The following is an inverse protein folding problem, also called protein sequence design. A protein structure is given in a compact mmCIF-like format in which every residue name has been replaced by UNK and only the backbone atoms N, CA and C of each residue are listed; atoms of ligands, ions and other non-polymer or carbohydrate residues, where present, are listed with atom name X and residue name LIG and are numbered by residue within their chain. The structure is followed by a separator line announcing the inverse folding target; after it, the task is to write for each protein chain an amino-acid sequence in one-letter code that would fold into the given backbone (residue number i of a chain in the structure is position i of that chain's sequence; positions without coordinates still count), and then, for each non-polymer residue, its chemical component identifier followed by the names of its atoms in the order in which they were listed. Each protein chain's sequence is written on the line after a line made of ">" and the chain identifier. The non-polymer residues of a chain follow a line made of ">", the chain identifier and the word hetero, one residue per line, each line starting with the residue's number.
data_IF_933754128413
#
_entry.id   IF_933754128413
#
_cell.length_a   1.000
_cell.length_b   1.000
_cell.length_c   1.000
_cell.angle_alpha   90.00
_cell.angle_beta   90.00
_cell.angle_gamma   90.00
#
_symmetry.space_group_name_H-M   'P 1'
#
loop_
_entity.id
_entity.type
_entity.pdbx_description
1 polymer ?
#
# COMPACT_ATOMS: atom_id res chain seq x y z
N UNK A 1 41.26 -87.03 7.63
CA UNK A 1 40.78 -86.52 6.46
C UNK A 1 39.90 -84.94 7.01
N UNK A 2 40.37 -83.86 6.83
CA UNK A 2 39.39 -82.37 6.98
C UNK A 2 39.07 -81.71 5.99
N UNK A 3 38.05 -81.65 5.78
CA UNK A 3 37.18 -80.72 5.19
C UNK A 3 37.46 -79.05 5.25
N UNK A 4 38.16 -78.50 4.37
CA UNK A 4 37.68 -76.61 4.92
C UNK A 4 36.73 -76.65 4.23
N UNK A 5 35.82 -75.59 5.11
CA UNK A 5 34.88 -74.80 4.80
C UNK A 5 35.03 -73.80 4.25
N UNK A 6 35.18 -72.99 3.19
CA UNK A 6 35.15 -71.95 2.92
C UNK A 6 34.00 -70.86 3.20
N UNK A 7 34.26 -69.98 4.03
CA UNK A 7 33.45 -68.82 4.24
C UNK A 7 33.22 -68.02 3.28
N UNK A 8 32.20 -67.49 2.46
CA UNK A 8 31.96 -66.14 1.17
C UNK A 8 31.28 -65.50 2.06
N UNK A 9 31.98 -64.08 2.10
CA UNK A 9 31.40 -63.01 2.66
C UNK A 9 30.84 -62.37 1.48
N UNK A 10 29.81 -62.08 1.77
CA UNK A 10 29.10 -61.37 0.78
C UNK A 10 29.04 -59.78 0.90
N UNK A 11 29.92 -58.86 0.94
CA UNK A 11 29.86 -57.44 0.99
C UNK A 11 28.64 -57.00 -0.03
N UNK A 12 27.65 -56.85 0.97
CA UNK A 12 26.66 -55.82 0.39
C UNK A 12 27.23 -54.14 0.57
N UNK A 13 27.55 -53.74 -0.84
CA UNK A 13 27.69 -52.34 -1.47
C UNK A 13 26.18 -51.61 -0.91
N UNK A 14 25.55 -50.65 -0.14
CA UNK A 14 24.47 -50.08 0.13
C UNK A 14 25.12 -48.50 -0.75
N UNK A 15 24.67 -48.41 -1.85
CA UNK A 15 24.83 -46.97 -2.35
C UNK A 15 23.56 -45.64 -1.71
N UNK A 16 23.74 -44.82 -0.99
CA UNK A 16 22.93 -44.18 -0.71
C UNK A 16 23.11 -43.18 -1.53
N UNK A 17 21.70 -42.84 -2.30
CA UNK A 17 21.57 -41.72 -3.18
C UNK A 17 21.64 -40.90 -2.74
N UNK A 18 22.58 -39.50 -2.50
CA UNK A 18 22.20 -38.30 -2.33
C UNK A 18 21.48 -38.12 -3.31
N UNK A 19 20.29 -37.73 -3.21
CA UNK A 19 19.11 -37.04 -4.29
C UNK A 19 19.52 -35.35 -3.21
N UNK A 20 20.46 -34.78 -4.09
CA UNK A 20 20.40 -33.12 -3.99
C UNK A 20 19.78 -32.43 -4.94
N UNK A 21 18.27 -32.32 -3.99
CA UNK A 21 17.48 -31.14 -4.52
C UNK A 21 17.97 -29.71 -4.69
N UNK A 22 18.23 -29.71 -5.96
CA UNK A 22 18.53 -28.36 -7.06
C UNK A 22 17.73 -27.11 -6.57
N UNK A 23 18.11 -26.02 -6.17
CA UNK A 23 17.11 -25.40 -5.90
C UNK A 23 16.00 -24.65 -6.64
N UNK A 24 15.00 -24.83 -6.61
CA UNK A 24 14.08 -24.29 -7.48
C UNK A 24 13.90 -22.96 -7.47
N UNK A 25 14.49 -22.22 -8.33
CA UNK A 25 14.69 -20.96 -8.81
C UNK A 25 13.46 -20.52 -9.38
N UNK A 26 11.79 -20.31 -8.59
CA UNK A 26 10.90 -19.71 -8.84
C UNK A 26 11.07 -18.51 -9.57
N UNK A 27 10.35 -18.41 -11.00
CA UNK A 27 10.55 -17.22 -11.21
C UNK A 27 9.66 -16.00 -10.44
N UNK A 28 10.20 -14.80 -10.53
CA UNK A 28 10.00 -13.53 -9.68
C UNK A 28 9.46 -12.58 -10.72
N UNK A 29 9.07 -13.56 -11.94
CA UNK A 29 8.74 -12.04 -13.06
C UNK A 29 7.58 -12.76 -13.80
N UNK A 30 6.98 -11.88 -14.59
CA UNK A 30 5.69 -12.06 -15.25
C UNK A 30 6.20 -12.58 -17.00
N UNK A 31 5.29 -13.09 -17.48
CA UNK A 31 5.71 -13.81 -18.74
C UNK A 31 4.77 -12.72 -19.14
N UNK A 32 5.06 -11.52 -19.81
CA UNK A 32 5.03 -10.50 -20.66
C UNK A 32 5.61 -10.15 -22.05
N UNK A 33 5.57 -9.70 -22.62
CA UNK A 33 6.07 -8.92 -23.75
C UNK A 33 6.91 -7.70 -22.88
N UNK A 34 7.39 -7.69 -22.15
CA UNK A 34 8.03 -6.47 -22.27
C UNK A 34 9.47 -6.71 -21.02
N UNK A 35 9.89 -5.85 -20.74
CA UNK A 35 11.00 -5.81 -19.91
C UNK A 35 12.10 -4.87 -19.62
N UNK A 36 12.91 -4.92 -18.54
CA UNK A 36 13.64 -3.73 -18.27
C UNK A 36 13.07 -3.04 -17.31
N UNK A 37 13.55 -2.29 -16.13
CA UNK A 37 13.19 -0.85 -15.46
C UNK A 37 12.21 0.26 -16.11
N UNK A 38 10.64 -0.22 -15.93
CA UNK A 38 10.01 0.97 -16.12
C UNK A 38 9.30 1.91 -14.97
N UNK A 39 8.78 3.03 -14.96
CA UNK A 39 8.35 3.79 -13.77
C UNK A 39 6.92 4.49 -14.42
N UNK A 40 6.50 3.82 -13.52
CA UNK A 40 4.60 3.99 -13.75
C UNK A 40 4.18 5.12 -12.52
N UNK A 41 3.01 5.83 -12.68
CA UNK A 41 2.81 6.94 -11.96
C UNK A 41 1.13 6.55 -11.80
N UNK A 42 0.39 6.44 -10.87
CA UNK A 42 -0.60 7.19 -10.43
C UNK A 42 -1.52 7.86 -11.72
N UNK A 43 -2.08 7.08 -12.59
CA UNK A 43 -3.37 7.57 -13.51
C UNK A 43 -4.50 7.83 -13.34
N UNK A 44 -5.45 8.19 -13.51
CA UNK A 44 -6.77 8.36 -13.03
C UNK A 44 -7.26 8.22 -14.75
N UNK A 45 -7.08 7.85 -15.74
CA UNK A 45 -6.95 7.94 -16.74
C UNK A 45 -7.23 5.72 -17.24
N UNK A 46 -6.23 5.24 -16.48
CA UNK A 46 -5.77 4.02 -16.69
C UNK A 46 -7.26 3.05 -15.42
N UNK A 47 -7.69 4.21 -14.68
CA UNK A 47 -8.71 3.59 -13.78
C UNK A 47 -8.52 4.54 -12.21
N UNK A 48 -9.83 4.08 -11.45
CA UNK A 48 -10.74 4.72 -10.54
C UNK A 48 -9.30 4.26 -9.43
N UNK A 49 -8.30 4.93 -9.03
CA UNK A 49 -7.72 4.49 -7.73
C UNK A 49 -8.58 4.75 -6.34
N UNK A 50 -8.03 3.96 -5.28
CA UNK A 50 -9.07 3.96 -4.38
C UNK A 50 -8.52 3.25 -3.43
N UNK A 51 -8.21 4.08 -2.16
CA UNK A 51 -8.02 3.63 -0.88
C UNK A 51 -9.36 3.58 -0.11
N UNK A 52 -9.61 2.50 0.61
CA UNK A 52 -11.25 2.17 1.28
C UNK A 52 -10.72 1.80 2.67
N UNK A 53 -10.54 2.22 3.90
CA UNK A 53 -10.59 2.16 5.16
C UNK A 53 -11.63 1.44 6.09
N UNK A 54 -11.85 0.34 6.62
CA UNK A 54 -13.11 0.18 6.95
C UNK A 54 -12.98 -0.02 8.52
N UNK A 55 -13.69 0.54 9.40
CA UNK A 55 -13.54 0.20 11.25
C UNK A 55 -14.74 -0.19 11.78
N UNK A 56 -14.47 -1.27 11.99
CA UNK A 56 -15.23 -2.19 13.21
C UNK A 56 -15.12 -1.63 14.25
N UNK A 57 -16.33 -1.42 15.05
CA UNK A 57 -16.62 -1.11 16.58
C UNK A 57 -17.43 -1.65 16.95
N UNK A 58 -17.69 -1.58 18.24
CA UNK A 58 -18.67 -2.21 19.20
C UNK A 58 -20.33 -1.40 19.25
N UNK A 59 -20.02 -0.27 18.82
CA UNK A 59 -21.05 0.96 18.46
C UNK A 59 -21.39 0.84 17.15
N UNK A 60 -20.84 1.09 16.24
CA UNK A 60 -21.00 1.36 15.05
C UNK A 60 -19.60 1.31 14.06
N UNK A 61 -20.09 0.41 12.97
CA UNK A 61 -19.38 0.36 11.74
C UNK A 61 -19.22 1.42 10.78
N UNK A 62 -17.91 1.89 9.90
CA UNK A 62 -18.31 2.73 9.03
C UNK A 62 -16.92 2.75 8.33
N UNK A 63 -17.17 3.45 6.96
CA UNK A 63 -16.28 3.01 5.98
C UNK A 63 -15.46 4.79 5.60
N UNK A 64 -14.30 4.76 5.64
CA UNK A 64 -13.76 5.93 5.09
C UNK A 64 -13.09 5.45 4.04
N UNK A 65 -13.36 6.41 3.13
CA UNK A 65 -13.21 6.38 1.02
C UNK A 65 -11.92 7.41 0.69
N UNK A 66 -10.86 7.21 0.30
CA UNK A 66 -10.03 8.39 -0.67
C UNK A 66 -9.51 7.74 -1.87
N UNK A 67 -10.16 8.57 -3.13
CA UNK A 67 -9.92 8.49 -4.45
C UNK A 67 -9.12 9.82 -5.00
N UNK A 68 -8.21 10.54 -4.17
CA UNK A 68 -7.16 11.20 -4.41
C UNK A 68 -5.93 10.38 -3.77
N UNK A 69 -5.99 9.62 -4.37
CA UNK A 69 -4.25 8.85 -4.60
C UNK A 69 -3.07 9.33 -5.02
N UNK A 70 -1.68 9.73 -4.93
CA UNK A 70 -0.52 9.93 -5.90
C UNK A 70 0.24 9.41 -5.36
N UNK A 71 1.03 9.02 -6.51
CA UNK A 71 2.32 8.01 -6.40
C UNK A 71 3.04 7.61 -7.65
N UNK A 72 4.32 6.91 -7.36
CA UNK A 72 4.95 6.89 -8.65
C UNK A 72 6.27 5.72 -8.09
N UNK A 73 6.22 4.78 -8.88
CA UNK A 73 6.99 3.47 -8.60
C UNK A 73 7.85 2.79 -10.04
N UNK A 74 8.81 2.30 -9.69
CA UNK A 74 9.47 1.95 -10.60
C UNK A 74 9.59 -0.30 -10.65
N UNK A 75 9.51 -0.76 -11.33
CA UNK A 75 8.98 -2.42 -11.47
C UNK A 75 9.99 -2.94 -12.48
N UNK A 76 11.01 -3.80 -12.73
CA UNK A 76 10.65 -4.95 -13.69
C UNK A 76 9.99 -5.86 -13.87
N UNK A 77 9.07 -5.67 -15.09
CA UNK A 77 7.90 -6.83 -15.30
C UNK A 77 8.92 -8.80 -15.22
N UNK A 78 9.95 -8.46 -15.47
CA UNK A 78 10.94 -9.68 -15.63
C UNK A 78 11.74 -10.26 -13.66
N UNK A 79 11.49 -9.11 -13.24
CA UNK A 79 11.58 -8.95 -11.84
C UNK A 79 11.58 -8.42 -11.08
N UNK A 80 9.79 -9.12 -10.39
CA UNK A 80 9.16 -7.88 -9.59
C UNK A 80 9.68 -7.48 -8.17
N UNK A 81 11.23 -8.34 -7.88
CA UNK A 81 11.37 -7.84 -6.39
C UNK A 81 11.98 -6.90 -6.74
N UNK A 82 12.42 -6.00 -7.90
CA UNK A 82 12.84 -4.62 -7.76
C UNK A 82 11.87 -3.71 -7.66
N UNK A 83 10.57 -3.96 -7.19
CA UNK A 83 9.79 -2.47 -7.19
C UNK A 83 9.94 -1.99 -6.26
N UNK A 84 9.98 -0.60 -6.32
CA UNK A 84 10.26 0.61 -5.26
C UNK A 84 9.25 1.76 -5.90
N UNK A 85 9.05 2.31 -4.80
CA UNK A 85 8.27 3.38 -5.23
C UNK A 85 7.42 4.28 -3.71
N UNK A 86 6.79 5.14 -3.98
CA UNK A 86 6.16 6.08 -3.25
C UNK A 86 4.95 6.50 -3.59
N UNK A 87 4.05 6.46 -2.92
CA UNK A 87 2.56 6.56 -2.85
C UNK A 87 1.87 7.32 -1.67
N UNK A 88 0.90 8.34 -1.89
CA UNK A 88 0.22 9.36 -0.44
C UNK A 88 -1.01 9.59 -0.84
N UNK A 89 -1.45 10.22 0.22
CA UNK A 89 -2.69 10.79 -0.09
C UNK A 89 -2.91 11.59 1.09
N UNK A 90 -3.36 12.68 0.90
CA UNK A 90 -4.23 14.14 2.03
C UNK A 90 -5.55 13.19 2.92
N UNK A 91 -5.05 13.62 3.64
CA UNK A 91 -6.00 13.48 5.10
C UNK A 91 -7.04 14.30 4.55
N UNK A 92 -7.22 15.65 3.90
CA UNK A 92 -8.62 16.21 3.77
C UNK A 92 -9.12 15.36 2.86
N UNK A 93 -8.70 14.66 2.27
CA UNK A 93 -9.32 13.51 0.89
C UNK A 93 -9.62 12.56 1.34
N UNK A 94 -10.05 12.45 2.38
CA UNK A 94 -10.76 11.16 2.97
C UNK A 94 -12.02 11.63 3.74
N UNK A 95 -13.01 10.59 3.19
CA UNK A 95 -14.16 10.88 3.36
C UNK A 95 -14.92 9.83 4.07
N UNK A 96 -15.93 10.15 4.87
CA UNK A 96 -16.90 8.78 5.68
C UNK A 96 -17.90 8.87 5.44
N UNK A 97 -18.47 10.17 4.48
CA UNK A 97 -19.86 10.59 4.27
C UNK A 97 -20.65 11.12 5.76
N UNK A 98 -19.79 11.72 6.34
CA UNK A 98 -20.60 12.60 7.99
C UNK A 98 -19.68 13.01 7.92
N UNK A 99 -20.19 14.75 7.71
CA UNK A 99 -19.53 15.96 7.57
C UNK A 99 -18.56 15.92 9.11
N UNK A 100 -19.30 15.80 10.34
CA UNK A 100 -18.85 15.87 11.37
C UNK A 100 -17.64 15.21 11.97
N UNK A 101 -17.99 14.03 11.26
CA UNK A 101 -16.52 12.81 11.09
C UNK A 101 -15.78 13.08 10.59
N UNK A 102 -15.65 13.85 9.50
CA UNK A 102 -14.80 14.05 8.75
C UNK A 102 -13.83 15.13 9.33
N UNK A 103 -14.66 16.38 9.65
CA UNK A 103 -13.97 17.29 10.08
C UNK A 103 -13.04 16.87 11.51
N UNK A 104 -13.90 15.67 12.36
CA UNK A 104 -12.93 15.77 13.71
C UNK A 104 -11.78 14.22 13.37
N UNK A 105 -11.95 13.77 12.39
CA UNK A 105 -11.18 12.85 11.76
C UNK A 105 -10.10 13.40 10.91
N UNK A 106 -10.05 14.77 10.67
CA UNK A 106 -8.76 15.99 10.42
C UNK A 106 -8.09 16.38 11.37
N UNK A 107 -9.28 16.73 12.69
CA UNK A 107 -8.68 17.20 14.07
C UNK A 107 -7.39 17.05 14.84
N UNK A 108 -7.04 17.60 15.50
CA UNK A 108 -5.60 17.49 16.49
C UNK A 108 -5.92 16.20 17.00
N UNK A 109 -7.14 15.78 17.93
CA UNK A 109 -7.27 14.66 18.49
C UNK A 109 -7.45 13.39 18.07
N UNK A 110 -7.12 13.43 16.30
CA UNK A 110 -6.97 12.26 15.53
C UNK A 110 -5.85 12.46 14.63
N UNK A 111 -6.10 12.38 12.93
CA UNK A 111 -5.05 12.77 12.43
C UNK A 111 -3.93 14.31 12.18
N UNK A 112 -4.21 14.69 13.47
CA UNK A 112 -3.94 16.26 13.21
C UNK A 112 -3.62 16.96 11.96
N UNK A 113 -4.68 16.92 10.88
CA UNK A 113 -4.39 17.14 9.19
C UNK A 113 -3.31 18.36 9.32
N UNK A 114 -3.23 19.37 9.93
CA UNK A 114 -3.33 20.87 10.31
C UNK A 114 -1.19 20.60 10.58
N UNK A 115 -0.74 19.38 10.84
CA UNK A 115 0.72 19.40 10.87
C UNK A 115 1.10 18.33 10.34
N UNK A 116 0.04 17.13 10.06
CA UNK A 116 0.22 15.47 9.24
C UNK A 116 -0.52 15.48 8.17
N UNK A 117 -0.66 16.55 7.26
CA UNK A 117 -1.56 16.22 5.66
C UNK A 117 -1.59 15.46 5.17
N UNK A 118 -0.18 14.42 5.00
CA UNK A 118 -0.04 13.16 4.42
C UNK A 118 0.18 11.70 4.80
N UNK A 119 -0.78 10.65 4.40
CA UNK A 119 -0.67 9.78 4.58
C UNK A 119 0.42 9.20 3.66
N UNK A 120 1.93 8.35 3.88
CA UNK A 120 2.96 8.72 2.94
C UNK A 120 2.84 6.70 2.81
N UNK A 121 3.12 6.41 2.05
CA UNK A 121 3.94 4.83 1.84
C UNK A 121 5.04 4.70 0.65
N UNK A 122 6.37 4.25 1.95
CA UNK A 122 7.40 4.29 0.69
C UNK A 122 8.05 2.69 0.36
N UNK A 123 7.71 2.03 -0.64
CA UNK A 123 8.12 0.49 -0.99
C UNK A 123 9.49 0.66 -1.46
N UNK A 124 9.93 -0.18 -0.59
CA UNK A 124 11.88 -0.41 -1.01
C UNK A 124 11.83 -1.83 -1.85
N UNK A 125 11.12 -2.63 -1.95
CA UNK A 125 11.49 -3.68 -2.41
C UNK A 125 9.79 -4.62 -2.28
N UNK A 126 9.82 -5.58 -3.43
CA UNK A 126 8.66 -6.98 -3.31
C UNK A 126 9.44 -7.90 -2.77
N UNK A 127 8.81 -9.22 -1.94
CA UNK A 127 9.17 -9.95 -1.61
C UNK A 127 8.54 -11.16 -1.66
N UNK A 128 8.34 -12.63 -1.78
CA UNK A 128 7.49 -13.98 -1.47
C UNK A 128 6.93 -13.71 -3.14
N UNK A 129 7.03 -13.21 -4.54
CA UNK A 129 6.58 -12.94 -5.78
C UNK A 129 6.53 -14.70 -5.81
N UNK A 130 5.18 -14.73 -6.40
CA UNK A 130 4.33 -15.53 -6.98
C UNK A 130 4.03 -15.11 -8.27
N UNK A 131 4.15 -15.63 -9.25
CA UNK A 131 3.04 -15.84 -10.76
C UNK A 131 2.15 -16.33 -10.32
N UNK A 132 1.29 -15.89 -10.33
CA UNK A 132 -0.27 -16.06 -10.63
C UNK A 132 -1.16 -16.82 -12.38
N UNK A 133 -0.41 -15.86 -13.04
CA UNK A 133 -0.63 -15.61 -14.30
C UNK A 133 0.29 -15.43 -15.22
N UNK A 134 0.03 -15.28 -16.57
CA UNK A 134 1.71 -14.56 -17.35
C UNK A 134 1.69 -13.21 -16.86
N UNK A 135 0.87 -12.55 -16.84
CA UNK A 135 0.63 -11.16 -16.45
C UNK A 135 0.08 -10.46 -15.14
N UNK A 136 0.49 -11.80 -14.17
CA UNK A 136 0.00 -10.81 -12.56
C UNK A 136 0.83 -11.98 -11.95
N UNK A 137 0.57 -11.35 -10.95
CA UNK A 137 1.43 -11.64 -9.55
C UNK A 137 0.89 -11.80 -7.84
N UNK A 138 1.21 -12.13 -7.33
CA UNK A 138 0.44 -11.84 -5.93
C UNK A 138 2.50 -12.03 -4.97
N UNK A 139 2.29 -11.31 -4.29
CA UNK A 139 3.77 -10.76 -3.58
C UNK A 139 3.24 -9.98 -2.33
N UNK A 140 4.38 -9.70 -1.03
CA UNK A 140 4.75 -8.78 -0.38
C UNK A 140 5.25 -7.08 -0.54
N UNK A 141 4.34 -6.19 -0.56
CA UNK A 141 5.50 -4.68 -0.56
C UNK A 141 6.08 -4.64 0.74
N UNK A 142 7.53 -4.74 0.94
CA UNK A 142 7.80 -3.99 2.01
C UNK A 142 8.72 -2.92 1.56
N UNK A 143 8.18 -1.75 2.89
CA UNK A 143 8.73 -0.69 2.90
C UNK A 143 8.43 0.04 4.16
N UNK A 144 8.12 1.21 4.42
CA UNK A 144 7.73 1.98 5.22
C UNK A 144 6.04 2.56 5.42
N UNK A 145 5.08 3.22 6.14
CA UNK A 145 4.22 3.79 6.04
C UNK A 145 4.42 4.98 7.35
N UNK A 146 4.18 6.53 6.83
CA UNK A 146 4.13 7.07 7.70
C UNK A 146 2.58 7.96 8.19
N UNK A 147 2.41 7.79 9.01
CA UNK A 147 1.20 8.66 8.77
C UNK A 147 1.04 9.16 10.88
N UNK A 148 0.56 10.40 10.87
CA UNK A 148 0.33 11.33 12.23
C UNK A 148 1.89 11.47 12.60
N UNK A 149 3.04 11.71 11.60
CA UNK A 149 4.81 12.41 12.22
C UNK A 149 5.12 10.79 12.50
N UNK A 150 4.82 9.25 13.15
CA UNK A 150 5.12 8.25 13.04
C UNK A 150 5.25 8.01 11.95
N UNK A 151 6.65 6.69 11.54
CA UNK A 151 6.91 6.66 10.85
C UNK A 151 7.28 4.41 11.21
N UNK A 152 6.84 3.48 10.84
CA UNK A 152 6.62 2.36 11.00
C UNK A 152 6.77 1.15 9.94
N UNK A 153 7.46 0.11 9.92
CA UNK A 153 7.84 -0.90 8.89
C UNK A 153 6.00 -1.47 8.41
N UNK A 154 6.02 -1.60 7.06
CA UNK A 154 5.07 -2.47 6.92
C UNK A 154 5.21 -3.68 5.49
N UNK A 155 4.85 -4.92 5.85
CA UNK A 155 4.59 -5.63 4.89
C UNK A 155 3.19 -6.38 4.53
N UNK A 156 2.90 -5.55 3.44
CA UNK A 156 1.63 -5.38 2.46
C UNK A 156 1.21 -6.83 1.50
N UNK A 157 0.33 -7.55 1.65
CA UNK A 157 0.38 -8.37 1.01
C UNK A 157 -0.57 -7.74 -0.26
N UNK A 158 0.21 -7.80 -1.18
CA UNK A 158 -0.49 -7.48 -3.36
C UNK A 158 -0.53 -8.42 -3.96
N UNK A 159 -1.47 -8.26 -4.89
CA UNK A 159 -1.45 -8.78 -6.55
C UNK A 159 -1.39 -7.42 -6.93
N UNK A 160 -0.60 -7.86 -8.07
CA UNK A 160 -0.30 -7.31 -9.30
C UNK A 160 -0.70 -7.90 -10.67
N UNK A 161 -1.13 -6.64 -11.52
CA UNK A 161 -1.71 -7.31 -12.74
C UNK A 161 -1.13 -6.48 -13.72
N UNK A 162 0.03 -6.75 -14.36
CA UNK A 162 0.25 -5.73 -15.58
C UNK A 162 -0.87 -6.21 -17.39
N UNK A 163 -0.49 -4.89 -18.01
CA UNK A 163 -1.37 -4.98 -18.74
C UNK A 163 -0.13 -4.23 -20.12
N UNK A 164 0.44 -4.92 -21.03
CA UNK A 164 0.95 -4.59 -21.84
C UNK A 164 0.22 -3.38 -22.69
N UNK A 165 0.83 -2.39 -23.40
CA UNK A 165 -0.07 -1.44 -23.91
C UNK A 165 -0.31 -1.64 -25.31
N UNK A 166 -1.38 -1.80 -25.44
CA UNK A 166 -2.33 -2.33 -27.07
C UNK A 166 -3.54 -1.48 -27.31
N UNK A 167 -4.07 -1.97 -28.68
CA UNK A 167 -4.89 -0.70 -29.17
C UNK A 167 -6.09 -0.32 -28.39
N UNK A 168 -6.31 -1.39 -27.69
CA UNK A 168 -7.09 -1.25 -26.57
C UNK A 168 -7.15 0.07 -25.41
N UNK A 169 -5.46 -0.58 -24.89
CA UNK A 169 -5.28 0.37 -23.52
C UNK A 169 -5.22 1.80 -24.01
N UNK A 170 -4.45 2.05 -25.40
CA UNK A 170 -4.06 3.17 -25.69
C UNK A 170 -5.78 3.77 -26.01
N UNK A 171 -6.53 3.22 -26.24
CA UNK A 171 -7.88 4.73 -25.91
C UNK A 171 -8.17 5.10 -24.77
N UNK A 172 -7.77 4.74 -23.62
CA UNK A 172 -7.72 5.50 -22.27
C UNK A 172 -5.90 6.02 -22.19
N UNK A 173 -5.24 5.48 -22.07
CA UNK A 173 -3.97 5.86 -21.63
C UNK A 173 -2.57 5.37 -22.75
N UNK A 174 -1.77 5.89 -22.71
CA UNK A 174 -0.28 5.35 -23.32
C UNK A 174 0.17 4.75 -22.65
N UNK A 175 0.90 3.84 -23.05
CA UNK A 175 2.12 2.87 -22.55
C UNK A 175 1.36 1.71 -21.98
N UNK A 176 2.08 1.45 -21.22
CA UNK A 176 2.00 0.16 -20.47
C UNK A 176 1.38 0.17 -18.86
N UNK A 177 0.22 -0.36 -18.11
CA UNK A 177 -0.56 -0.26 -17.41
C UNK A 177 -0.08 -1.31 -16.62
N UNK A 178 -0.41 -1.11 -14.89
CA UNK A 178 -0.59 -1.58 -13.78
C UNK A 178 -1.91 -1.31 -12.95
N UNK A 179 -1.80 -2.36 -12.42
CA UNK A 179 -3.03 -2.56 -10.98
C UNK A 179 -2.37 -3.51 -10.11
N UNK A 180 -2.56 -2.51 -9.44
CA UNK A 180 -2.09 -2.92 -7.66
C UNK A 180 -3.66 -3.15 -6.83
N UNK A 181 -3.84 -4.43 -6.19
CA UNK A 181 -4.60 -4.64 -5.22
C UNK A 181 -3.64 -4.68 -4.05
N UNK A 182 -4.21 -4.64 -2.48
CA UNK A 182 -4.01 -4.90 -1.48
C UNK A 182 -4.85 -4.62 -0.30
N UNK A 183 -4.48 -5.78 0.93
CA UNK A 183 -5.79 -5.92 1.93
C UNK A 183 -4.85 -5.94 2.97
N UNK A 184 -4.78 -5.13 4.07
CA UNK A 184 -4.12 -5.29 5.17
C UNK A 184 -4.38 -4.75 6.40
N UNK A 185 -4.19 -4.73 7.84
CA UNK A 185 -4.80 -3.92 8.67
C UNK A 185 -3.60 -2.93 9.46
N UNK A 186 -4.11 -1.97 9.55
CA UNK A 186 -3.26 -0.78 10.55
C UNK A 186 -3.79 -0.57 11.84
N UNK A 187 -3.04 -0.27 12.96
CA UNK A 187 -3.14 0.09 14.36
C UNK A 187 -3.32 1.40 14.38
N UNK A 188 -4.23 2.28 14.63
CA UNK A 188 -4.06 3.93 14.86
C UNK A 188 -2.49 3.94 15.87
N UNK A 189 -3.22 2.92 16.90
CA UNK A 189 -1.84 3.04 18.41
C UNK A 189 -1.05 3.31 17.97
N UNK A 190 -0.42 2.45 16.56
CA UNK A 190 1.14 2.30 16.04
C UNK A 190 1.65 3.60 15.55
N UNK A 191 0.35 4.34 16.01
CA UNK A 191 0.63 5.73 14.77
C UNK A 191 0.69 7.42 15.84
N UNK A 192 0.42 6.70 17.50
CA UNK A 192 -0.42 7.80 18.20
C UNK A 192 -1.67 8.07 18.34
N UNK A 193 -2.29 7.51 17.32
CA UNK A 193 -3.30 8.17 16.94
C UNK A 193 -4.47 7.27 18.27
N UNK A 194 -4.26 8.40 19.22
CA UNK A 194 -5.81 7.36 20.60
C UNK A 194 -7.40 8.23 20.50
N UNK A 195 -7.35 8.97 20.00
CA UNK A 195 -8.18 10.05 20.16
C UNK A 195 -8.73 10.74 21.09
N UNK A 196 -9.53 11.55 21.56
CA UNK A 196 -10.03 12.64 22.44
C UNK A 196 -9.69 11.56 23.57
N UNK A 197 -9.07 12.70 24.90
CA UNK A 197 -8.77 12.02 26.22
C UNK A 197 -9.65 11.89 26.50
N UNK A 198 -9.96 11.28 27.29
CA UNK A 198 -11.33 10.57 28.70
C UNK A 198 -12.48 10.50 28.10
N UNK A 199 -12.29 10.15 26.82
CA UNK A 199 -13.49 9.53 25.85
C UNK A 199 -12.89 8.16 25.25
N UNK A 200 -13.84 6.58 26.01
CA UNK A 200 -13.92 5.69 25.44
C UNK A 200 -13.83 5.40 24.07
N UNK A 201 -13.77 6.49 23.04
CA UNK A 201 -14.04 6.16 21.72
C UNK A 201 -13.54 5.09 21.12
N UNK A 202 -11.93 5.03 21.10
CA UNK A 202 -11.24 3.82 20.51
C UNK A 202 -11.94 2.35 21.39
N UNK A 203 -12.41 1.27 20.23
CA UNK A 203 -12.78 0.11 20.49
C UNK A 203 -14.22 0.14 21.19
N UNK A 204 -14.98 0.99 20.73
CA UNK A 204 -15.98 1.43 21.38
C UNK A 204 -16.66 2.12 19.75
N UNK A 205 -16.78 3.28 19.82
CA UNK A 205 -17.00 4.05 18.47
C UNK A 205 -16.30 3.85 16.98
N UNK A 206 -14.68 3.48 17.48
CA UNK A 206 -13.60 3.59 16.18
C UNK A 206 -13.34 2.46 16.84
N UNK A 207 -12.34 1.35 16.02
CA UNK A 207 -11.58 0.40 15.86
C UNK A 207 -10.20 0.70 16.31
N UNK A 208 -9.41 0.36 16.81
CA UNK A 208 -8.07 0.96 17.23
C UNK A 208 -7.74 -0.30 15.38
N UNK A 209 -7.60 -1.32 15.35
CA UNK A 209 -7.51 -1.49 14.38
C UNK A 209 -8.60 -1.60 12.78
N UNK A 210 -7.70 -0.84 11.65
CA UNK A 210 -8.56 -0.61 10.79
C UNK A 210 -8.62 -1.31 9.54
N UNK A 211 -9.21 -1.87 8.95
CA UNK A 211 -9.03 -2.89 7.41
C UNK A 211 -9.54 -2.22 6.40
N UNK A 212 -7.63 -2.11 5.45
CA UNK A 212 -7.65 -1.11 4.58
C UNK A 212 -7.26 -2.15 3.16
N UNK A 213 -8.60 -1.38 2.54
CA UNK A 213 -8.24 -2.62 1.16
C UNK A 213 -8.37 -1.07 0.31
N UNK A 214 -7.26 -1.60 -0.95
CA UNK A 214 -6.12 -0.23 -1.71
C UNK A 214 -6.48 -1.03 -3.10
N UNK A 215 -6.64 -0.42 -4.11
CA UNK A 215 -6.75 -0.49 -5.51
C UNK A 215 -5.62 0.80 -6.63
N UNK A 216 -4.62 0.93 -7.26
CA UNK A 216 -4.03 1.63 -7.28
C UNK A 216 -3.90 0.80 -9.33
N UNK A 217 -3.95 2.02 -9.94
CA UNK A 217 -4.21 1.89 -10.96
C UNK A 217 -2.86 3.44 -11.59
N UNK A 218 -1.58 2.61 -12.30
CA UNK A 218 -0.95 2.98 -13.14
C UNK A 218 -0.65 2.87 -14.21
N UNK A 219 -0.05 4.06 -15.00
CA UNK A 219 0.31 3.71 -16.02
C UNK A 219 1.85 4.75 -16.15
N UNK A 220 2.67 4.28 -17.63
CA UNK A 220 4.10 4.48 -17.58
C UNK A 220 3.88 6.08 -18.17
N UNK A 221 2.69 6.24 -18.87
CA UNK A 221 2.08 7.79 -19.24
C UNK A 221 1.91 8.60 -17.88
N UNK A 222 2.99 9.61 -17.65
CA UNK A 222 3.05 10.49 -16.57
C UNK A 222 1.26 11.32 -17.15
N UNK A 223 0.50 11.61 -15.72
CA UNK A 223 -1.15 12.29 -15.77
C UNK A 223 -0.76 13.33 -16.43
N UNK A 224 -1.75 14.20 -17.45
CA UNK A 224 -1.60 15.82 -17.24
C UNK A 224 -1.92 16.40 -15.97
N UNK A 225 -1.14 17.49 -15.63
CA UNK A 225 -0.94 18.49 -14.22
C UNK A 225 -2.21 18.60 -13.56
N UNK A 226 -3.29 18.83 -14.35
CA UNK A 226 -4.76 19.03 -14.42
C UNK A 226 -5.35 17.37 -13.53
N UNK A 227 -4.72 16.67 -14.30
CA UNK A 227 -5.51 15.44 -13.55
C UNK A 227 -4.51 15.07 -12.33
N UNK A 228 -3.26 15.51 -12.43
CA UNK A 228 -2.14 15.38 -11.13
C UNK A 228 -3.08 15.63 -9.44
N UNK A 229 -2.88 14.62 -9.15
CA UNK A 229 -3.28 15.20 -7.83
C UNK A 229 -2.19 16.02 -6.91
N UNK A 230 -2.56 16.90 -6.54
CA UNK A 230 -1.62 18.06 -6.41
C UNK A 230 -1.33 17.73 -4.53
N UNK A 231 -0.27 17.23 -5.09
CA UNK A 231 0.77 16.53 -3.60
C UNK A 231 1.59 18.09 -3.41
N UNK A 232 1.15 18.87 -3.45
CA UNK A 232 2.19 20.16 -3.19
C UNK A 232 1.58 20.48 -1.96
N UNK A 233 2.52 20.17 -0.51
CA UNK A 233 2.24 20.81 1.17
C UNK A 233 1.54 21.48 0.76
N UNK A 234 0.36 21.94 1.46
CA UNK A 234 -0.35 23.32 1.80
C UNK A 234 0.60 24.64 1.88
N UNK A 235 0.76 25.09 1.54
CA UNK A 235 1.62 26.15 1.64
C UNK A 235 0.94 27.08 2.81
N UNK A 236 2.12 26.61 3.56
CA UNK A 236 2.31 26.94 5.01
C UNK A 236 0.77 27.74 5.42
N UNK A 237 -0.21 27.93 6.16
CA UNK A 237 -0.80 28.19 6.75
C UNK A 237 -1.17 30.14 6.56
N UNK A 238 -1.41 30.83 5.60
CA UNK A 238 -1.86 32.22 5.93
C UNK A 238 -2.24 32.51 7.10
N UNK A 239 -1.90 33.35 7.85
CA UNK A 239 -1.71 33.90 8.94
C UNK A 239 -3.54 34.19 9.25
N UNK A 240 -4.37 33.36 10.45
CA UNK A 240 -5.36 33.66 10.19
C UNK A 240 -5.64 34.98 10.96
N UNK A 241 -6.23 35.88 10.22
CA UNK A 241 -6.29 37.32 10.90
C UNK A 241 -6.99 37.56 12.51
N UNK A 242 -6.30 38.24 12.76
CA UNK A 242 -6.74 38.41 14.15
C UNK A 242 -8.31 38.48 14.49
N UNK A 243 -8.97 37.75 15.64
CA UNK A 243 -10.61 37.80 15.56
C UNK A 243 -10.40 39.43 15.47
N UNK A 244 -11.97 39.89 15.36
CA UNK A 244 -12.45 41.09 15.39
C UNK A 244 -12.60 41.63 16.80
N UNK A 245 -12.60 42.50 17.13
CA UNK A 245 -11.88 43.38 18.42
C UNK A 245 -13.46 43.50 19.27
N UNK A 246 -13.78 42.96 20.25
CA UNK A 246 -14.90 42.85 21.26
C UNK A 246 -16.04 44.22 20.72
N UNK A 247 -17.46 44.32 20.22
CA UNK A 247 -18.34 45.28 20.58
C UNK A 247 -18.08 46.65 21.59
N UNK A 248 -18.15 47.36 21.64
CA UNK A 248 -18.14 49.10 22.56
C UNK A 248 -19.06 48.25 23.65
N UNK A 249 -19.19 48.35 25.03
CA UNK A 249 -20.28 48.24 25.89
C UNK A 249 -21.14 49.42 25.69
N UNK A 250 -22.28 49.09 26.07
CA UNK A 250 -23.47 49.99 25.48
C UNK A 250 -23.49 51.17 26.53
N UNK A 251 -24.29 52.21 25.96
CA UNK A 251 -24.34 53.53 26.78
C UNK A 251 -25.07 53.35 27.78
N UNK A 252 -24.01 54.04 29.23
CA UNK A 252 -25.00 54.26 30.54
C UNK A 252 -26.42 54.63 30.50
#
# INVERSE_FOLDING_TARGET
>A
MRLSVFALRLIALTAILTTSALPQVFATGLDVNASGPKTFYVNPRAGNSQVTVFSRSTLEDFTTVCNRVSGEWQVDPKNLETFRGRFSLRVEDMHTGIELRDRDMRGAEWFDAARYPEVVIEISRAENVRPASANSASMNLVGTCTMHGQTNPVSIPATLAYMVESPQTMKLVKGDVIRIRAEFTVKLSDYGITGPRGSEIIGVKVSDEQEVKVTIFGATEKPPEELAVDTQPAAGGGAVPPPPPPPPPPPN
#
